data_IF_130812235489
#
_entry.id   IF_130812235489
#
_cell.length_a   1.000
_cell.length_b   1.000
_cell.length_c   1.000
_cell.angle_alpha   90.00
_cell.angle_beta   90.00
_cell.angle_gamma   90.00
#
_symmetry.space_group_name_H-M   'P 1'
#
loop_
_entity.id
_entity.type
_entity.pdbx_description
1 polymer ?
#
# COMPACT_ATOMS: atom_id res chain seq x y z
N UNK A 1 -23.09 15.11 -4.55
CA UNK A 1 -22.42 16.06 -3.71
C UNK A 1 -21.22 14.65 -2.94
N UNK A 2 -19.85 15.22 -3.00
CA UNK A 2 -19.21 13.82 -2.82
C UNK A 2 -17.70 14.84 -1.39
N UNK A 3 -17.69 14.32 -0.81
CA UNK A 3 -16.62 14.75 0.19
C UNK A 3 -15.01 14.95 -0.66
N UNK A 4 -14.42 15.96 -0.39
CA UNK A 4 -13.04 15.45 -1.27
C UNK A 4 -12.18 16.73 -0.34
N UNK A 5 -10.87 16.32 -0.79
CA UNK A 5 -9.77 17.02 -0.26
C UNK A 5 -9.21 18.06 -1.40
N UNK A 6 -9.16 19.39 -1.09
CA UNK A 6 -8.71 20.53 -2.71
C UNK A 6 -7.06 20.23 -2.68
N UNK A 7 -6.65 20.07 -1.31
CA UNK A 7 -5.38 20.28 -0.80
C UNK A 7 -5.00 18.73 -2.37
N UNK A 8 -5.28 17.35 -2.31
CA UNK A 8 -4.82 16.37 -3.17
C UNK A 8 -4.41 17.04 -4.58
N UNK A 9 -5.72 17.60 -5.49
CA UNK A 9 -5.02 18.42 -6.77
C UNK A 9 -3.81 19.17 -6.43
N UNK A 10 -3.72 20.40 -5.56
CA UNK A 10 -2.92 21.48 -5.55
C UNK A 10 -1.67 20.67 -5.50
N UNK A 11 -1.40 19.79 -3.95
CA UNK A 11 0.08 19.07 -4.08
C UNK A 11 0.52 18.48 -4.62
N UNK A 12 -0.64 17.56 -5.42
CA UNK A 12 -0.50 16.87 -6.92
C UNK A 12 0.57 17.30 -7.96
N UNK A 13 -0.04 19.11 -8.02
CA UNK A 13 0.62 19.82 -9.26
C UNK A 13 1.60 20.36 -9.03
N UNK A 14 1.99 20.99 -7.87
CA UNK A 14 2.85 21.26 -6.91
C UNK A 14 4.24 21.00 -6.80
N UNK A 15 3.92 19.34 -6.38
CA UNK A 15 5.01 18.28 -6.40
C UNK A 15 5.83 17.65 -7.96
N UNK A 16 4.33 18.06 -8.84
CA UNK A 16 4.90 17.59 -10.46
C UNK A 16 5.51 18.48 -11.13
N UNK A 17 4.87 19.92 -10.71
CA UNK A 17 5.77 20.95 -11.52
C UNK A 17 7.43 21.01 -10.42
N UNK A 18 7.69 19.98 -9.11
CA UNK A 18 8.95 20.76 -8.87
C UNK A 18 9.76 19.15 -9.43
N UNK A 19 9.48 18.20 -9.57
CA UNK A 19 9.63 17.15 -10.45
C UNK A 19 10.38 17.31 -11.98
N UNK A 20 9.43 18.44 -12.29
CA UNK A 20 9.15 18.60 -13.84
C UNK A 20 10.88 19.62 -13.96
N UNK A 21 10.64 20.77 -13.18
CA UNK A 21 11.77 21.80 -12.97
C UNK A 21 13.13 21.24 -12.42
N UNK A 22 12.89 20.18 -11.42
CA UNK A 22 14.52 19.29 -11.23
C UNK A 22 14.89 18.65 -12.44
N UNK A 23 14.17 17.95 -13.38
CA UNK A 23 13.91 17.51 -14.57
C UNK A 23 15.02 18.50 -15.73
N UNK A 24 14.55 19.61 -15.87
CA UNK A 24 14.86 20.47 -16.53
C UNK A 24 16.26 21.24 -16.46
N UNK A 25 16.48 21.35 -15.07
CA UNK A 25 17.89 22.07 -14.53
C UNK A 25 18.93 20.70 -14.41
N UNK A 26 18.43 18.84 -15.09
CA UNK A 26 19.61 18.37 -14.59
C UNK A 26 20.19 17.94 -13.05
N UNK A 27 19.51 18.23 -12.38
CA UNK A 27 19.89 18.61 -10.95
C UNK A 27 20.41 16.75 -10.71
N UNK A 28 21.41 16.93 -9.84
CA UNK A 28 22.19 15.70 -9.84
C UNK A 28 21.84 14.88 -8.75
N UNK A 29 21.09 15.66 -7.77
CA UNK A 29 20.66 14.49 -6.84
C UNK A 29 19.43 14.07 -7.13
N UNK A 30 18.43 14.08 -8.39
CA UNK A 30 17.12 13.84 -8.84
C UNK A 30 17.80 12.34 -9.57
N UNK A 31 18.06 11.27 -8.51
CA UNK A 31 17.93 9.62 -9.40
C UNK A 31 16.89 9.31 -10.09
N UNK A 32 15.41 9.50 -9.37
CA UNK A 32 14.55 8.78 -10.33
C UNK A 32 13.24 9.91 -10.20
N UNK A 33 12.48 10.08 -11.50
CA UNK A 33 11.18 10.48 -11.47
C UNK A 33 10.11 10.05 -11.80
N UNK A 34 10.34 8.40 -11.73
CA UNK A 34 8.93 7.65 -12.06
C UNK A 34 7.66 8.09 -11.39
N UNK A 35 6.21 7.37 -11.89
CA UNK A 35 5.19 7.85 -11.21
C UNK A 35 5.14 7.40 -10.04
N UNK A 36 5.74 6.28 -9.39
CA UNK A 36 5.85 5.81 -8.15
C UNK A 36 6.42 6.75 -7.23
N UNK A 37 7.36 7.49 -7.58
CA UNK A 37 8.67 8.25 -6.70
C UNK A 37 6.94 9.45 -6.55
N UNK A 38 6.87 9.69 -7.89
CA UNK A 38 6.13 11.70 -7.69
C UNK A 38 5.20 10.86 -6.45
N UNK A 39 3.97 10.03 -6.73
CA UNK A 39 3.22 9.64 -5.81
C UNK A 39 3.69 9.37 -4.51
N UNK A 40 4.38 8.87 -3.95
CA UNK A 40 5.25 8.80 -3.01
C UNK A 40 5.49 9.64 -2.32
N UNK A 41 6.14 10.98 -2.99
CA UNK A 41 6.26 12.46 -2.31
C UNK A 41 4.93 13.16 -2.66
N UNK A 42 4.02 12.97 -3.27
CA UNK A 42 2.35 13.92 -3.16
C UNK A 42 2.52 13.05 -1.61
N UNK A 43 2.01 11.49 -1.52
CA UNK A 43 1.91 11.26 0.00
C UNK A 43 2.57 11.60 1.04
N UNK A 44 3.81 12.19 0.97
CA UNK A 44 4.52 12.27 1.76
C UNK A 44 4.09 14.07 2.55
N UNK A 45 3.67 14.47 1.32
CA UNK A 45 3.54 16.25 1.49
C UNK A 45 1.53 16.41 2.28
N UNK A 46 0.99 15.49 1.60
CA UNK A 46 -0.30 15.14 1.83
C UNK A 46 -0.44 15.12 3.08
N UNK A 47 0.36 13.91 3.86
CA UNK A 47 -0.37 13.36 5.14
C UNK A 47 0.84 14.64 6.44
N UNK A 48 1.71 15.89 5.82
CA UNK A 48 1.75 17.02 6.41
C UNK A 48 1.35 18.50 6.31
N UNK A 49 0.40 18.48 5.54
CA UNK A 49 -0.48 19.76 5.15
C UNK A 49 -2.01 19.70 6.04
N UNK A 50 -2.65 20.33 5.93
CA UNK A 50 -3.51 20.43 6.89
C UNK A 50 -4.57 20.20 5.53
N UNK A 51 -6.13 19.30 6.15
CA UNK A 51 -6.74 18.93 5.21
C UNK A 51 -7.61 19.88 4.42
N UNK A 52 -7.82 20.60 3.11
CA UNK A 52 -9.55 20.94 3.10
C UNK A 52 -10.33 20.74 2.19
N UNK A 53 -11.45 20.32 3.02
CA UNK A 53 -12.09 19.48 2.39
C UNK A 53 -13.29 20.24 2.25
N UNK A 54 -13.98 19.78 1.00
CA UNK A 54 -15.48 20.77 0.64
C UNK A 54 -16.28 19.49 0.15
N UNK A 55 -17.86 19.94 -0.22
CA UNK A 55 -18.60 19.16 -0.23
C UNK A 55 -19.53 19.74 -1.64
N UNK A 56 -19.36 20.73 -1.85
CA UNK A 56 -19.79 22.10 -3.15
C UNK A 56 -19.01 22.40 -3.96
N UNK A 57 -19.49 23.02 -5.33
CA UNK A 57 -18.51 23.79 -6.09
C UNK A 57 -18.55 24.94 -5.31
N UNK A 58 -19.18 25.77 -4.25
CA UNK A 58 -19.10 26.83 -3.81
C UNK A 58 -17.98 26.54 -2.77
N UNK A 59 -17.58 25.46 -2.47
CA UNK A 59 -16.44 25.64 -1.20
C UNK A 59 -15.29 25.37 -1.68
N UNK A 60 -15.53 24.94 -3.40
CA UNK A 60 -14.50 25.13 -3.99
C UNK A 60 -13.86 26.08 -4.85
N UNK A 61 -14.87 27.16 -4.89
CA UNK A 61 -14.60 28.90 -5.16
C UNK A 61 -13.90 29.53 -3.49
N UNK A 62 -14.51 29.06 -2.69
CA UNK A 62 -13.84 29.79 -1.25
C UNK A 62 -12.47 29.40 -0.75
N UNK A 63 -12.06 27.86 -1.40
CA UNK A 63 -10.78 27.07 -1.05
C UNK A 63 -10.15 27.71 -1.89
N UNK A 64 -10.25 28.28 -3.34
CA UNK A 64 -8.92 28.69 -4.55
C UNK A 64 -8.49 29.99 -3.82
N UNK A 65 -8.58 30.48 -3.01
CA UNK A 65 -8.43 31.90 -2.52
C UNK A 65 -7.49 31.60 -1.32
N UNK A 66 -7.46 30.14 -0.39
CA UNK A 66 -6.76 30.11 0.27
C UNK A 66 -6.04 29.75 -0.30
N UNK A 67 -5.82 28.63 -1.52
CA UNK A 67 -4.98 28.07 -2.00
C UNK A 67 -3.93 28.55 -2.82
N UNK A 68 -4.45 29.92 -3.13
CA UNK A 68 -3.58 31.15 -3.93
C UNK A 68 -2.80 31.84 -3.10
N UNK A 69 -2.31 31.58 -1.77
CA UNK A 69 -1.76 31.80 -0.47
C UNK A 69 -0.25 31.89 -1.27
N UNK A 70 0.81 32.88 -1.18
CA UNK A 70 1.98 32.54 -0.92
C UNK A 70 2.68 31.98 0.06
N UNK A 71 2.20 31.68 1.11
CA UNK A 71 3.13 31.57 2.39
C UNK A 71 2.57 29.68 2.16
N UNK A 72 1.37 29.44 2.19
CA UNK A 72 1.44 27.84 1.42
C UNK A 72 1.66 27.26 0.52
N UNK A 73 1.91 28.24 -0.82
CA UNK A 73 2.65 27.41 -1.55
C UNK A 73 4.22 27.22 -1.35
N UNK A 74 4.66 28.37 -0.87
CA UNK A 74 6.05 28.51 -0.31
C UNK A 74 6.08 26.75 0.58
N UNK A 75 5.33 26.79 1.54
CA UNK A 75 5.59 25.54 2.70
C UNK A 75 5.26 24.33 1.65
N UNK A 76 4.26 24.11 1.02
CA UNK A 76 4.35 22.99 0.47
C UNK A 76 5.44 22.86 -0.78
N UNK A 77 6.16 23.85 -1.55
CA UNK A 77 7.10 23.64 -2.18
C UNK A 77 8.19 23.05 -1.37
N UNK A 78 8.18 23.79 0.15
CA UNK A 78 9.66 23.33 0.43
C UNK A 78 9.39 21.65 1.27
N UNK A 79 8.29 21.12 1.55
CA UNK A 79 7.95 19.75 1.63
C UNK A 79 7.97 18.81 1.19
N UNK A 80 7.70 19.47 -0.39
CA UNK A 80 7.72 18.53 -1.79
C UNK A 80 9.26 18.26 -2.07
N UNK A 81 10.37 19.78 -1.86
CA UNK A 81 11.33 19.23 -2.28
C UNK A 81 12.37 18.24 -0.93
N UNK A 82 11.70 18.34 0.46
CA UNK A 82 12.67 17.60 1.04
C UNK A 82 11.53 16.17 0.69
N UNK A 83 10.61 15.87 0.56
CA UNK A 83 9.86 14.30 -0.04
C UNK A 83 10.49 13.22 -1.34
N UNK A 84 11.18 14.82 -2.31
CA UNK A 84 11.76 14.18 -3.19
C UNK A 84 13.29 13.66 -2.89
N UNK A 85 13.92 14.41 -2.15
CA UNK A 85 14.89 13.88 -1.63
C UNK A 85 14.95 12.71 -0.42
N UNK A 86 14.41 12.16 0.29
CA UNK A 86 13.67 11.25 1.22
C UNK A 86 13.89 10.04 0.30
N UNK A 87 12.91 10.39 -1.00
CA UNK A 87 12.46 8.89 -2.03
C UNK A 87 13.51 8.62 -2.92
N UNK A 88 14.12 9.41 -3.47
CA UNK A 88 15.48 9.19 -3.81
C UNK A 88 16.58 8.61 -3.36
N UNK A 89 16.47 9.33 -2.07
CA UNK A 89 17.91 8.62 -0.79
C UNK A 89 17.19 7.07 -0.31
N UNK A 90 15.49 6.33 -0.77
CA UNK A 90 15.47 5.17 -0.15
C UNK A 90 14.46 4.68 -1.22
N UNK A 91 14.74 4.24 -2.86
CA UNK A 91 13.64 4.15 -3.63
C UNK A 91 13.99 2.86 -3.45
N UNK A 92 11.97 2.21 -3.49
CA UNK A 92 12.24 1.07 -3.25
C UNK A 92 12.06 -0.13 -4.53
N UNK A 93 12.22 -1.28 -4.30
CA UNK A 93 12.45 -2.22 -4.80
C UNK A 93 12.38 -2.42 -6.26
N UNK A 94 10.39 -2.22 -6.01
CA UNK A 94 9.87 -2.44 -7.18
C UNK A 94 9.39 -1.37 -8.07
N UNK A 95 10.03 -0.13 -7.86
CA UNK A 95 9.79 1.14 -8.89
C UNK A 95 9.69 1.25 -10.51
N UNK A 96 10.53 0.15 -10.68
CA UNK A 96 10.27 -0.35 -12.25
C UNK A 96 9.69 -1.35 -12.68
N UNK A 97 8.27 -2.06 -11.78
CA UNK A 97 7.32 -2.83 -11.87
C UNK A 97 6.05 -1.72 -12.38
N UNK A 98 5.88 -0.59 -12.00
CA UNK A 98 4.69 0.12 -11.68
C UNK A 98 4.12 0.53 -12.93
N UNK A 99 4.97 0.44 -14.68
CA UNK A 99 4.13 0.67 -15.87
C UNK A 99 3.28 0.34 -16.21
N UNK A 100 3.18 -1.43 -15.73
CA UNK A 100 2.61 -2.83 -16.18
C UNK A 100 1.30 -2.91 -15.33
N UNK A 101 0.73 -2.42 -14.37
CA UNK A 101 -0.54 -2.29 -13.55
C UNK A 101 -1.74 -1.76 -14.07
N UNK A 102 -1.55 -0.52 -14.06
CA UNK A 102 -2.19 0.09 -14.65
C UNK A 102 -2.77 -0.66 -15.98
N UNK A 103 -2.03 -1.36 -16.66
CA UNK A 103 -2.71 -1.47 -18.35
C UNK A 103 -3.33 -2.71 -18.45
N UNK A 104 -3.49 -3.41 -16.88
CA UNK A 104 -4.33 -5.07 -16.59
C UNK A 104 -5.37 -5.23 -16.18
N UNK A 105 -5.76 -4.15 -16.01
CA UNK A 105 -6.95 -3.86 -15.27
C UNK A 105 -8.49 -3.91 -16.01
N UNK A 106 -8.06 -4.22 -17.94
CA UNK A 106 -8.62 -3.40 -18.74
C UNK A 106 -9.56 -5.06 -19.34
N UNK A 107 -9.12 -6.19 -18.47
CA UNK A 107 -9.45 -7.63 -19.15
C UNK A 107 -10.78 -7.82 -17.96
N UNK A 108 -11.64 -7.97 -19.13
CA UNK A 108 -13.06 -8.88 -18.08
C UNK A 108 -13.47 -8.43 -17.19
N UNK A 109 -14.42 -7.24 -17.20
CA UNK A 109 -15.31 -7.24 -16.06
C UNK A 109 -16.97 -7.70 -15.85
N UNK A 110 -17.08 -8.87 -16.67
CA UNK A 110 -17.83 -9.52 -16.90
C UNK A 110 -18.60 -10.78 -15.51
N UNK A 111 -17.49 -11.74 -15.33
CA UNK A 111 -17.46 -12.37 -14.46
C UNK A 111 -17.26 -12.07 -12.56
N UNK A 112 -17.87 -12.58 -11.80
CA UNK A 112 -17.71 -12.06 -10.52
C UNK A 112 -16.23 -13.07 -9.63
N UNK A 113 -15.85 -12.11 -8.90
CA UNK A 113 -14.35 -12.66 -8.27
C UNK A 113 -14.66 -13.00 -6.95
N UNK A 114 -13.95 -13.55 -6.08
CA UNK A 114 -13.63 -13.79 -4.53
C UNK A 114 -12.61 -13.18 -4.42
N UNK A 115 -12.89 -11.58 -3.93
CA UNK A 115 -11.73 -10.69 -3.35
C UNK A 115 -11.61 -10.92 -2.70
N UNK A 116 -10.13 -11.36 -1.84
CA UNK A 116 -9.40 -11.47 -0.61
C UNK A 116 -9.14 -9.93 0.70
N UNK A 117 -9.65 -10.37 1.59
CA UNK A 117 -8.97 -8.83 2.90
C UNK A 117 -7.61 -8.85 2.51
N UNK A 118 -7.32 -8.11 3.20
CA UNK A 118 -5.87 -7.90 3.22
C UNK A 118 -5.51 -8.45 4.72
N UNK A 119 -4.22 -9.25 4.63
CA UNK A 119 -4.30 -10.60 6.00
C UNK A 119 -3.26 -10.09 7.13
N UNK A 120 -3.07 -9.08 7.69
CA UNK A 120 -2.33 -8.79 8.77
C UNK A 120 -2.31 -9.90 10.24
N UNK A 121 -1.01 -9.97 10.44
CA UNK A 121 -0.94 -10.29 12.46
C UNK A 121 0.78 -9.54 12.44
N UNK A 122 1.45 -10.29 13.39
CA UNK A 122 2.77 -9.77 14.23
C UNK A 122 3.39 -11.09 14.28
N UNK A 123 4.47 -11.35 14.51
CA UNK A 123 5.60 -11.92 14.99
C UNK A 123 6.60 -11.57 16.33
N UNK A 124 5.90 -12.46 17.36
CA UNK A 124 6.88 -12.14 19.04
C UNK A 124 7.37 -13.52 19.20
N UNK A 125 8.30 -13.26 19.62
CA UNK A 125 9.60 -13.42 20.60
C UNK A 125 8.77 -13.93 22.15
N UNK A 126 8.88 -15.39 22.33
CA UNK A 126 7.55 -15.93 23.16
C UNK A 126 7.81 -16.33 24.69
N UNK A 127 9.23 -15.81 24.79
CA UNK A 127 9.89 -15.33 26.03
C UNK A 127 9.71 -13.97 26.56
N UNK A 128 9.64 -12.60 25.75
CA UNK A 128 10.15 -11.60 25.93
C UNK A 128 8.78 -10.87 25.51
N UNK A 129 8.09 -11.39 24.57
CA UNK A 129 6.82 -10.84 23.66
C UNK A 129 7.58 -9.36 22.84
N UNK A 130 8.71 -9.36 22.68
CA UNK A 130 9.39 -8.27 22.12
C UNK A 130 8.88 -8.96 20.47
N UNK A 131 8.92 -8.05 19.41
CA UNK A 131 8.58 -7.84 17.85
C UNK A 131 9.56 -8.74 17.52
N UNK A 132 9.47 -9.65 16.72
CA UNK A 132 10.73 -10.11 16.15
C UNK A 132 11.02 -9.64 14.93
N UNK A 133 12.47 -9.12 14.36
CA UNK A 133 12.83 -8.54 13.40
C UNK A 133 13.65 -9.55 12.32
N UNK A 134 13.70 -8.87 11.44
CA UNK A 134 13.87 -10.01 10.02
C UNK A 134 13.34 -11.03 10.08
N UNK A 135 11.88 -11.33 10.65
CA UNK A 135 11.65 -12.37 10.33
C UNK A 135 10.69 -12.52 9.26
N UNK A 136 10.81 -13.63 8.40
CA UNK A 136 10.56 -14.19 6.80
C UNK A 136 9.71 -14.50 6.96
N UNK A 137 8.01 -13.94 6.53
CA UNK A 137 7.07 -14.49 6.87
C UNK A 137 6.23 -15.51 5.10
N UNK A 138 6.08 -15.86 4.62
CA UNK A 138 5.55 -16.72 3.46
C UNK A 138 3.88 -17.13 3.75
N UNK A 139 3.13 -16.93 3.28
CA UNK A 139 1.92 -17.16 2.59
C UNK A 139 1.42 -17.82 1.58
N UNK A 140 0.93 -19.52 1.94
CA UNK A 140 0.67 -20.93 1.17
C UNK A 140 -0.49 -21.00 0.67
N UNK A 141 -1.04 -21.65 -0.44
CA UNK A 141 -2.22 -22.32 -0.38
C UNK A 141 -1.87 -23.72 -0.83
N UNK A 142 -3.01 -24.53 -1.33
CA UNK A 142 -2.12 -25.99 -1.90
C UNK A 142 -1.49 -25.73 -3.28
N UNK A 143 -1.64 -24.83 -4.15
CA UNK A 143 -0.74 -24.57 -5.33
C UNK A 143 0.37 -23.76 -4.88
N UNK A 144 0.76 -23.74 -4.03
CA UNK A 144 2.40 -23.63 -3.91
C UNK A 144 1.92 -21.96 -3.00
N UNK A 145 2.94 -20.97 -3.22
CA UNK A 145 2.97 -19.59 -2.78
C UNK A 145 2.27 -18.64 -3.19
N UNK A 146 1.41 -17.97 -2.50
CA UNK A 146 0.15 -16.65 -2.96
C UNK A 146 0.45 -15.62 -3.55
N UNK A 147 0.05 -15.71 -5.12
CA UNK A 147 0.09 -14.79 -5.55
C UNK A 147 -0.76 -12.86 -5.19
N UNK A 148 0.16 -12.19 -5.24
CA UNK A 148 -0.29 -10.97 -4.53
C UNK A 148 -1.18 -10.29 -5.38
N UNK A 149 -2.34 -9.26 -4.67
CA UNK A 149 -2.59 -8.59 -5.76
C UNK A 149 -2.05 -7.10 -6.71
N UNK A 150 -0.47 -6.76 -5.91
CA UNK A 150 0.39 -5.95 -6.68
C UNK A 150 0.99 -5.99 -6.04
N UNK A 151 2.35 -5.80 -6.73
CA UNK A 151 4.25 -5.70 -5.82
C UNK A 151 4.46 -5.20 -4.81
N UNK A 152 3.33 -4.40 -4.36
CA UNK A 152 3.57 -3.18 -2.83
C UNK A 152 3.14 -4.38 -1.70
N UNK A 153 2.69 -5.45 -2.18
CA UNK A 153 2.44 -6.94 -1.17
C UNK A 153 3.47 -7.97 -1.40
N UNK A 154 4.67 -7.52 -0.81
CA UNK A 154 5.60 -8.98 -1.42
C UNK A 154 5.25 -9.85 -0.47
N UNK A 155 5.30 -11.14 -1.39
CA UNK A 155 5.36 -12.71 -0.38
C UNK A 155 6.45 -13.65 -0.85
N UNK A 156 7.55 -13.82 -0.27
CA UNK A 156 7.56 -13.88 0.96
C UNK A 156 7.65 -12.20 1.74
N UNK A 157 7.37 -12.00 2.68
CA UNK A 157 7.35 -10.67 3.40
C UNK A 157 8.38 -10.82 4.57
N UNK A 158 8.99 -9.18 4.73
CA UNK A 158 9.76 -9.46 6.10
C UNK A 158 9.54 -8.61 6.70
N UNK A 159 9.42 -8.25 8.11
CA UNK A 159 9.40 -7.67 9.71
C UNK A 159 10.83 -6.68 9.52
N UNK A 160 10.14 -5.45 10.30
CA UNK A 160 11.22 -4.38 10.13
C UNK A 160 10.96 -3.98 11.83
N UNK A 161 11.55 -3.02 11.81
CA UNK A 161 11.43 -2.70 13.32
C UNK A 161 11.10 -1.13 13.21
N UNK A 162 10.19 -0.37 12.01
CA UNK A 162 9.54 0.24 11.73
C UNK A 162 8.21 -0.29 11.49
N UNK A 163 7.91 -1.58 11.05
CA UNK A 163 6.62 -2.62 11.27
C UNK A 163 6.46 -2.56 12.47
N UNK A 164 7.31 -2.62 13.54
CA UNK A 164 7.10 -3.04 15.09
C UNK A 164 6.73 -4.54 14.55
N UNK A 165 7.56 -5.49 13.91
CA UNK A 165 6.96 -7.05 13.54
C UNK A 165 5.95 -7.31 12.63
N UNK A 166 5.14 -6.56 12.71
CA UNK A 166 3.79 -6.76 12.22
C UNK A 166 4.30 -7.42 10.12
N UNK A 167 3.42 -7.75 9.92
CA UNK A 167 3.22 -8.27 8.41
C UNK A 167 1.95 -8.24 7.82
N UNK A 168 1.83 -8.18 6.60
CA UNK A 168 0.43 -8.28 6.14
C UNK A 168 0.81 -8.70 4.30
N UNK A 169 -0.45 -9.76 4.35
CA UNK A 169 -0.68 -9.71 2.39
C UNK A 169 -1.71 -9.25 1.80
N UNK A 170 -1.59 -8.94 0.70
CA UNK A 170 -3.10 -8.84 0.10
C UNK A 170 -3.04 -10.19 -1.04
N UNK A 171 -3.53 -11.09 -0.76
CA UNK A 171 -3.90 -12.00 -2.53
C UNK A 171 -4.48 -11.42 -3.41
N UNK A 172 -4.54 -11.86 -4.50
CA UNK A 172 -5.04 -11.54 -5.67
C UNK A 172 -6.64 -12.03 -6.07
N UNK A 173 -7.38 -11.36 -6.21
CA UNK A 173 -8.83 -11.77 -6.28
C UNK A 173 -8.71 -13.05 -8.00
N UNK A 174 -9.70 -14.24 -7.18
CA UNK A 174 -9.65 -15.58 -7.99
C UNK A 174 -11.10 -15.12 -8.54
N UNK A 175 -11.29 -15.22 -10.14
CA UNK A 175 -12.19 -15.59 -11.08
C UNK A 175 -13.42 -16.72 -10.09
N UNK A 176 -14.29 -16.00 -9.81
CA UNK A 176 -15.92 -16.99 -8.85
C UNK A 176 -17.04 -17.16 -10.59
N UNK A 177 -17.12 -18.74 -10.44
CA UNK A 177 -18.48 -18.94 -11.36
C UNK A 177 -19.83 -18.41 -11.55
N UNK A 178 -20.16 -18.16 -10.50
CA UNK A 178 -21.47 -17.05 -10.23
C UNK A 178 -20.99 -15.96 -9.03
N UNK A 179 -22.24 -14.74 -8.96
CA UNK A 179 -22.69 -13.91 -7.88
C UNK A 179 -23.08 -14.86 -6.47
N UNK A 180 -22.67 -14.81 -5.16
CA UNK A 180 -22.86 -14.77 -4.18
C UNK A 180 -22.79 -16.68 -3.82
N UNK A 181 -21.74 -16.98 -5.31
CA UNK A 181 -21.14 -18.67 -4.77
C UNK A 181 -20.33 -18.14 -3.88
N UNK A 182 -20.43 -19.25 -2.79
CA UNK A 182 -19.43 -19.34 -1.53
C UNK A 182 -18.46 -20.72 -1.93
N UNK A 183 -17.32 -19.98 -1.50
CA UNK A 183 -16.11 -21.44 -1.59
C UNK A 183 -15.17 -20.84 -0.11
N UNK A 184 -14.75 -22.25 0.17
CA UNK A 184 -13.61 -21.71 1.54
C UNK A 184 -11.83 -21.88 0.42
N UNK A 185 -11.46 -20.90 1.23
CA UNK A 185 -9.81 -21.47 0.41
C UNK A 185 -9.42 -21.41 2.08
N UNK A 186 -7.88 -21.91 1.93
CA UNK A 186 -7.39 -22.69 3.30
C UNK A 186 -5.65 -22.21 2.48
N UNK A 187 -4.83 -21.24 3.87
CA UNK A 187 -4.15 -21.25 4.05
C UNK A 187 -2.82 -21.38 5.00
N UNK A 188 -1.72 -21.47 4.69
CA UNK A 188 -0.84 -21.83 5.67
C UNK A 188 0.33 -20.32 5.47
N UNK A 189 0.04 -19.92 6.78
CA UNK A 189 1.11 -18.62 6.44
C UNK A 189 2.24 -19.55 7.58
N UNK A 190 3.80 -19.44 7.11
CA UNK A 190 4.66 -19.54 8.17
C UNK A 190 6.01 -18.81 8.10
N UNK A 191 6.74 -18.33 9.31
CA UNK A 191 7.16 -17.54 9.85
C UNK A 191 8.47 -18.07 9.81
N UNK A 192 10.19 -17.49 9.27
CA UNK A 192 11.11 -18.13 9.78
C UNK A 192 11.87 -17.08 9.73
N UNK A 193 12.80 -17.00 11.13
CA UNK A 193 13.79 -16.02 11.47
C UNK A 193 15.37 -16.82 12.41
N UNK A 194 16.33 -16.06 12.22
CA UNK A 194 17.57 -16.52 12.57
C UNK A 194 17.54 -17.05 13.82
N UNK A 195 17.53 -17.99 14.21
CA UNK A 195 18.17 -18.49 15.42
C UNK A 195 16.57 -19.09 16.73
N UNK A 196 15.82 -18.70 15.90
CA UNK A 196 14.16 -19.40 16.00
C UNK A 196 13.43 -20.67 15.36
N UNK A 197 13.15 -21.51 16.04
CA UNK A 197 12.12 -22.29 15.73
C UNK A 197 11.22 -21.73 14.29
N UNK A 198 10.94 -22.53 13.09
CA UNK A 198 9.92 -22.49 12.01
C UNK A 198 8.31 -22.31 12.64
N UNK A 199 7.70 -21.86 12.68
CA UNK A 199 6.31 -22.01 12.67
C UNK A 199 5.80 -21.82 12.04
N UNK A 200 4.51 -22.33 11.97
CA UNK A 200 3.44 -22.48 11.10
C UNK A 200 2.03 -22.14 11.26
N UNK A 201 0.76 -21.65 10.61
CA UNK A 201 -0.36 -21.52 10.87
C UNK A 201 -1.51 -21.65 9.68
N UNK A 202 -1.73 -22.83 10.01
CA UNK A 202 -3.37 -22.93 8.90
C UNK A 202 -4.26 -22.29 9.15
N UNK A 203 -5.03 -21.75 8.39
CA UNK A 203 -6.31 -20.84 8.38
C UNK A 203 -7.56 -21.11 7.39
N UNK A 204 -8.49 -20.57 7.47
CA UNK A 204 -9.78 -20.81 6.34
C UNK A 204 -10.36 -19.51 6.44
N UNK A 205 -10.55 -19.26 5.00
CA UNK A 205 -10.79 -17.75 4.93
C UNK A 205 -12.65 -18.65 3.70
N UNK A 206 -13.91 -17.91 3.90
CA UNK A 206 -14.92 -18.19 3.37
C UNK A 206 -15.38 -17.30 2.92
N UNK A 207 -15.47 -17.11 1.22
CA UNK A 207 -15.49 -15.34 1.13
C UNK A 207 -16.95 -16.09 -0.22
N UNK A 208 -17.40 -15.16 -0.85
CA UNK A 208 -18.58 -15.10 -1.23
C UNK A 208 -17.91 -13.81 -2.95
N UNK A 209 -18.76 -14.83 -3.94
CA UNK A 209 -18.21 -13.91 -5.56
C UNK A 209 -18.77 -12.84 -4.97
N UNK A 210 -18.35 -11.99 -5.78
CA UNK A 210 -18.48 -10.43 -6.04
C UNK A 210 -18.57 -9.97 -7.29
N UNK A 211 -19.54 -9.24 -7.42
CA UNK A 211 -19.55 -8.73 -8.97
C UNK A 211 -18.66 -7.79 -9.83
N UNK A 212 -17.41 -7.48 -8.68
CA UNK A 212 -16.25 -6.38 -9.29
C UNK A 212 -15.31 -7.68 -9.03
N UNK A 213 -14.05 -7.28 -9.39
CA UNK A 213 -12.49 -7.23 -9.01
C UNK A 213 -12.14 -6.34 -8.28
N UNK A 214 -11.66 -6.07 -6.66
CA UNK A 214 -11.88 -5.43 -6.10
C UNK A 214 -9.97 -4.77 -6.03
N UNK A 215 -9.81 -3.73 -6.46
CA UNK A 215 -8.83 -2.95 -6.62
C UNK A 215 -8.28 -1.56 -5.50
N UNK A 216 -9.19 -1.45 -4.84
CA UNK A 216 -9.08 -0.61 -3.31
C UNK A 216 -9.10 -1.57 -1.83
N UNK A 217 -8.21 -0.83 -1.50
CA UNK A 217 -8.03 -0.99 0.24
C UNK A 217 -9.44 -0.53 0.89
N UNK A 218 -10.35 -1.24 1.65
CA UNK A 218 -11.11 -0.12 2.63
C UNK A 218 -10.80 -0.84 4.33
N UNK A 219 -10.70 -0.45 5.58
CA UNK A 219 -10.09 -0.77 6.67
C UNK A 219 -11.19 -1.98 6.78
N UNK A 220 -12.41 -1.66 6.25
CA UNK A 220 -13.47 -2.96 6.68
C UNK A 220 -12.95 -4.42 5.95
N UNK A 221 -11.99 -4.04 5.68
CA UNK A 221 -11.78 -5.30 4.69
C UNK A 221 -10.54 -5.86 4.75
N UNK A 222 -10.04 -5.63 5.98
CA UNK A 222 -8.64 -6.17 6.74
C UNK A 222 -8.93 -7.56 7.77
N UNK A 223 -8.23 -8.78 7.62
CA UNK A 223 -8.49 -9.95 8.50
C UNK A 223 -7.79 -10.01 9.14
N UNK A 224 -7.27 -10.28 10.52
CA UNK A 224 -6.29 -10.53 11.37
C UNK A 224 -6.34 -11.75 11.99
N UNK A 225 -5.04 -12.58 11.05
CA UNK A 225 -4.99 -13.74 11.10
C UNK A 225 -3.56 -14.28 12.14
N UNK A 226 -3.74 -15.24 12.73
CA UNK A 226 -3.03 -15.67 14.65
C UNK A 226 -1.34 -15.16 14.14
N UNK A 227 -1.47 -14.13 15.07
CA UNK A 227 0.04 -13.99 15.53
C UNK A 227 1.31 -15.07 15.87
N UNK A 228 2.17 -14.84 15.34
CA UNK A 228 3.40 -15.62 15.23
C UNK A 228 3.92 -15.51 16.53
N UNK A 229 4.28 -16.83 17.41
CA UNK A 229 4.96 -16.73 18.58
C UNK A 229 5.94 -17.59 18.40
N UNK A 230 7.28 -17.07 18.42
CA UNK A 230 8.60 -17.85 17.89
C UNK A 230 9.53 -18.29 18.83
N UNK A 231 9.93 -19.27 19.82
CA UNK A 231 10.56 -19.40 20.34
C UNK A 231 12.21 -19.45 19.41
N UNK A 232 13.34 -19.51 21.04
CA UNK A 232 14.54 -20.14 20.24
C UNK A 232 14.87 -21.22 20.07
N UNK A 233 16.09 -21.96 18.72
CA UNK A 233 16.05 -23.43 18.54
C UNK A 233 16.89 -23.51 19.58
#
# INVERSE_FOLDING_TARGET
MNVHNQMEEYVSDRVRDIYRQLKEKESPWLTCSCESCILDSISYVLNRVAPHYVVSGRGAVYSSQVLNNSQLRADVDALAVEAIRIINSVQRPYHKLSSNLIAMSSQNEQQPFFNFPVLNGSVYDGSTFEPVIDAEITLKSKNGVVIMQDFSWPNPCRTYKSTKGSFSFWPESIPASKENEIRKFTFTAEAKASGYQTVSHAFEIVLSGEPKKRIYINNSLTMKIPDFIMFNS
#
